data_IF_855589609410
#
_entry.id   IF_855589609410
#
_cell.length_a   1.000
_cell.length_b   1.000
_cell.length_c   1.000
_cell.angle_alpha   90.00
_cell.angle_beta   90.00
_cell.angle_gamma   90.00
#
_symmetry.space_group_name_H-M   'P 1'
#
loop_
_entity.id
_entity.type
_entity.pdbx_description
1 polymer ?
#
# COMPACT_ATOMS: atom_id res chain seq x y z
N UNK A 1 -17.41 43.20 -17.41
CA UNK A 1 -17.59 42.46 -16.72
C UNK A 1 -18.04 40.79 -17.37
N UNK A 2 -17.29 40.78 -19.29
CA UNK A 2 -17.18 39.20 -19.56
C UNK A 2 -15.84 39.17 -19.05
N UNK A 3 -14.73 39.57 -18.83
CA UNK A 3 -13.06 39.43 -18.68
C UNK A 3 -13.14 38.80 -17.17
N UNK A 4 -13.71 39.45 -16.44
CA UNK A 4 -13.77 38.99 -14.87
C UNK A 4 -14.69 37.23 -14.68
N UNK A 5 -15.78 37.19 -15.93
CA UNK A 5 -16.49 35.87 -15.61
C UNK A 5 -15.66 34.57 -16.61
N UNK A 6 -14.61 35.24 -16.95
CA UNK A 6 -13.87 34.80 -18.08
C UNK A 6 -12.55 34.16 -17.07
N UNK A 7 -11.97 35.16 -16.46
CA UNK A 7 -10.98 35.07 -15.60
C UNK A 7 -11.60 33.59 -14.20
N UNK A 8 -12.73 33.86 -13.97
CA UNK A 8 -13.39 32.76 -13.08
C UNK A 8 -13.45 31.53 -13.50
N UNK A 9 -14.15 31.72 -14.76
CA UNK A 9 -14.51 29.75 -15.68
C UNK A 9 -12.77 29.66 -16.10
N UNK A 10 -11.78 30.15 -16.10
CA UNK A 10 -10.45 29.81 -16.51
C UNK A 10 -9.96 29.18 -15.18
N UNK A 11 -9.90 29.98 -13.97
CA UNK A 11 -9.93 29.83 -12.54
C UNK A 11 -10.50 28.35 -11.90
N UNK A 12 -11.82 28.26 -12.50
CA UNK A 12 -12.49 27.21 -11.93
C UNK A 12 -12.15 25.45 -12.73
N UNK A 13 -11.92 25.51 -13.55
CA UNK A 13 -11.47 24.52 -14.44
C UNK A 13 -10.20 24.33 -14.23
N UNK A 14 -9.28 25.39 -14.17
CA UNK A 14 -7.53 25.21 -13.98
C UNK A 14 -7.93 24.28 -12.42
N UNK A 15 -8.82 24.88 -11.44
CA UNK A 15 -8.68 24.25 -10.30
C UNK A 15 -9.55 22.53 -10.02
N UNK A 16 -10.79 22.45 -10.68
CA UNK A 16 -11.03 21.21 -11.65
C UNK A 16 -10.20 20.37 -11.86
N UNK A 17 -8.75 20.72 -13.04
CA UNK A 17 -8.04 19.68 -13.78
C UNK A 17 -7.16 19.12 -12.45
N UNK A 18 -6.62 20.12 -11.43
CA UNK A 18 -5.57 19.85 -10.65
C UNK A 18 -6.23 18.96 -9.89
N UNK A 19 -7.26 19.23 -9.14
CA UNK A 19 -8.03 18.03 -8.48
C UNK A 19 -8.13 17.21 -8.90
N UNK A 20 -8.57 16.24 -10.00
CA UNK A 20 -8.65 15.38 -10.60
C UNK A 20 -7.40 15.14 -10.67
N UNK A 21 -6.06 15.75 -10.78
CA UNK A 21 -5.03 15.15 -10.96
C UNK A 21 -4.05 14.42 -9.67
N UNK A 22 -4.72 15.21 -8.65
CA UNK A 22 -4.11 15.00 -7.23
C UNK A 22 -4.87 13.26 -6.98
N UNK A 23 -6.60 13.52 -7.02
CA UNK A 23 -7.12 11.99 -6.79
C UNK A 23 -6.75 11.30 -8.02
N UNK A 24 -6.10 11.14 -8.94
CA UNK A 24 -5.88 10.40 -9.76
C UNK A 24 -4.00 9.90 -9.10
N UNK A 25 -2.66 10.91 -8.60
CA UNK A 25 -1.78 10.21 -8.20
C UNK A 25 -1.87 9.81 -6.86
N UNK A 26 -3.07 9.87 -6.11
CA UNK A 26 -3.67 9.19 -5.16
C UNK A 26 -3.85 7.72 -5.15
N UNK A 27 -4.17 7.41 -6.41
CA UNK A 27 -4.73 6.06 -6.82
C UNK A 27 -5.54 5.55 -5.75
N UNK A 28 -6.76 6.11 -5.37
CA UNK A 28 -7.74 5.73 -4.24
C UNK A 28 -8.29 4.27 -4.62
N UNK A 29 -8.30 3.84 -5.33
CA UNK A 29 -8.50 2.43 -5.74
C UNK A 29 -7.27 1.81 -5.27
N UNK A 30 -6.34 1.84 -4.58
CA UNK A 30 -5.15 1.03 -4.32
C UNK A 30 -5.59 0.62 -2.58
N UNK A 31 -6.71 1.99 -2.03
CA UNK A 31 -6.95 1.91 -0.69
C UNK A 31 -7.34 0.82 0.14
N UNK A 32 -8.22 0.41 -0.28
CA UNK A 32 -9.09 -1.20 0.15
C UNK A 32 -7.86 -2.01 0.06
N UNK A 33 -7.49 -2.51 -0.88
CA UNK A 33 -5.99 -3.16 -0.65
C UNK A 33 -5.44 -3.15 0.78
N UNK A 34 -4.85 -1.63 0.81
CA UNK A 34 -3.73 -1.23 1.75
C UNK A 34 -4.69 -1.54 3.09
N UNK A 35 -5.77 -1.39 3.69
CA UNK A 35 -6.29 -1.27 4.87
C UNK A 35 -7.34 -2.77 4.98
N UNK A 36 -7.28 -3.73 3.86
CA UNK A 36 -7.82 -5.18 4.35
C UNK A 36 -6.76 -5.70 5.22
N UNK A 37 -5.63 -5.59 5.54
CA UNK A 37 -4.61 -6.01 6.72
C UNK A 37 -4.48 -5.63 7.94
N UNK A 38 -5.23 -4.31 8.03
CA UNK A 38 -5.69 -3.82 9.34
C UNK A 38 -7.23 -4.13 9.55
N UNK A 39 -8.24 -4.63 8.83
CA UNK A 39 -9.12 -4.86 9.07
C UNK A 39 -9.56 -6.46 9.21
N UNK A 40 -8.42 -6.89 8.89
CA UNK A 40 -8.20 -8.42 9.20
C UNK A 40 -7.58 -8.92 10.65
N UNK A 41 -6.35 -7.85 11.16
CA UNK A 41 -5.99 -7.86 12.33
C UNK A 41 -6.80 -7.14 13.30
N UNK A 42 -7.66 -6.19 12.85
CA UNK A 42 -8.58 -5.61 14.08
C UNK A 42 -9.82 -6.70 14.21
N UNK A 43 -10.22 -7.48 13.22
CA UNK A 43 -11.66 -8.14 13.37
C UNK A 43 -11.28 -9.56 13.90
N UNK A 44 -10.14 -9.96 13.62
CA UNK A 44 -9.58 -11.22 14.95
C UNK A 44 -9.44 -10.80 16.54
N UNK A 45 -8.87 -9.15 16.81
CA UNK A 45 -8.80 -8.82 18.26
C UNK A 45 -10.66 -8.61 18.80
N UNK A 46 -11.40 -7.94 17.83
CA UNK A 46 -12.76 -7.82 18.31
C UNK A 46 -13.11 -9.02 18.58
N UNK A 47 -13.06 -10.45 17.48
CA UNK A 47 -13.51 -11.61 18.12
C UNK A 47 -12.64 -12.22 19.42
N UNK A 48 -11.52 -12.01 19.61
CA UNK A 48 -11.33 -12.02 21.04
C UNK A 48 -11.43 -10.85 22.02
N UNK A 49 -11.99 -10.47 21.84
CA UNK A 49 -12.99 -9.02 23.38
C UNK A 49 -11.45 -8.35 23.58
N UNK A 50 -10.38 -7.76 22.25
CA UNK A 50 -9.65 -7.07 22.75
C UNK A 50 -9.38 -5.63 21.85
N UNK A 51 -10.58 -5.47 21.02
CA UNK A 51 -10.95 -4.61 19.94
C UNK A 51 -10.60 -3.06 20.73
N UNK A 52 -9.83 -2.09 20.53
CA UNK A 52 -9.93 -0.59 20.74
C UNK A 52 -10.12 0.71 19.81
N UNK A 53 -11.19 1.06 19.70
CA UNK A 53 -11.81 1.53 18.67
C UNK A 53 -10.47 2.80 17.86
N UNK A 54 -10.28 3.44 18.68
CA UNK A 54 -9.17 5.01 18.55
C UNK A 54 -7.99 4.07 18.24
N UNK A 55 -7.36 2.83 18.81
CA UNK A 55 -6.25 1.91 17.84
C UNK A 55 -6.80 1.59 16.71
N UNK A 56 -7.68 0.84 16.05
CA UNK A 56 -8.40 0.72 15.10
C UNK A 56 -8.11 1.96 13.85
N UNK A 57 -8.78 3.50 14.35
CA UNK A 57 -8.74 4.49 13.83
C UNK A 57 -7.55 4.65 13.25
N UNK A 58 -6.91 5.06 14.17
CA UNK A 58 -5.29 5.58 13.80
C UNK A 58 -4.39 5.10 13.17
N UNK A 59 -4.83 3.67 13.21
CA UNK A 59 -4.52 2.32 12.21
C UNK A 59 -4.69 2.22 10.68
N UNK A 60 -6.35 2.90 10.99
CA UNK A 60 -6.54 2.58 9.52
C UNK A 60 -5.77 4.41 8.91
N UNK A 61 -6.03 5.37 9.68
CA UNK A 61 -5.23 6.35 9.12
C UNK A 61 -3.70 6.48 8.87
N UNK A 62 -2.87 6.09 9.62
CA UNK A 62 -1.66 5.53 9.97
C UNK A 62 -1.17 4.77 8.25
N UNK A 63 -2.26 3.64 8.01
CA UNK A 63 -2.03 2.55 6.46
C UNK A 63 -2.59 3.70 5.36
N UNK A 64 -3.41 4.57 5.72
CA UNK A 64 -4.21 5.39 4.21
C UNK A 64 -2.68 6.78 4.44
N UNK A 65 -1.95 6.78 5.00
CA UNK A 65 -0.98 7.75 5.03
C UNK A 65 -0.20 7.52 4.25
N UNK A 66 0.55 6.13 4.58
CA UNK A 66 1.93 4.90 4.05
C UNK A 66 1.31 5.16 2.31
N UNK A 67 -0.11 4.42 2.15
CA UNK A 67 -0.08 4.08 0.54
C UNK A 67 -0.42 5.63 0.18
N UNK A 68 -0.68 6.71 0.72
CA UNK A 68 -0.89 7.62 -0.54
C UNK A 68 0.70 8.37 -0.50
N UNK A 69 1.24 8.39 0.90
CA UNK A 69 3.14 8.67 0.46
C UNK A 69 3.79 7.56 -0.68
N UNK A 70 3.53 6.36 -0.40
CA UNK A 70 4.12 5.51 -1.74
C UNK A 70 3.46 5.92 -3.37
N UNK A 71 2.26 6.05 -3.42
CA UNK A 71 1.80 6.36 -4.08
C UNK A 71 1.75 7.60 -5.48
N UNK A 72 2.62 8.40 -4.42
CA UNK A 72 2.79 9.88 -4.65
C UNK A 72 4.41 9.66 -4.98
N UNK A 73 5.08 9.37 -4.21
CA UNK A 73 6.85 8.56 -4.58
C UNK A 73 6.92 7.33 -5.65
N UNK A 74 5.79 7.24 -5.92
CA UNK A 74 5.92 6.26 -7.20
C UNK A 74 5.51 6.99 -8.46
N UNK A 75 4.83 8.05 -8.58
CA UNK A 75 4.53 8.87 -9.49
C UNK A 75 5.75 10.06 -9.91
N UNK A 76 6.34 10.44 -8.53
CA UNK A 76 7.46 11.26 -8.39
C UNK A 76 8.31 10.51 -9.15
N UNK A 77 9.37 9.54 -8.37
CA UNK A 77 9.84 8.86 -8.65
C UNK A 77 10.56 7.96 -10.55
N UNK A 78 9.10 7.30 -10.74
CA UNK A 78 9.01 7.19 -12.03
C UNK A 78 8.85 8.24 -12.86
N UNK A 79 8.39 9.43 -12.86
CA UNK A 79 8.25 10.46 -13.80
C UNK A 79 9.41 11.29 -13.64
N UNK A 80 10.51 11.36 -12.66
CA UNK A 80 11.65 11.48 -12.78
C UNK A 80 12.54 11.05 -13.41
N UNK A 81 12.80 9.37 -14.03
CA UNK A 81 13.27 8.53 -14.24
C UNK A 81 12.99 8.33 -15.90
N UNK A 82 11.68 9.13 -16.27
CA UNK A 82 11.21 8.79 -17.67
C UNK A 82 10.48 7.32 -17.66
N UNK A 83 10.23 6.65 -16.72
CA UNK A 83 9.69 5.27 -16.88
C UNK A 83 8.41 5.43 -17.14
N UNK A 84 7.92 6.35 -17.41
CA UNK A 84 6.29 6.65 -17.42
C UNK A 84 6.22 7.24 -19.07
N UNK A 85 7.55 7.59 -19.87
CA UNK A 85 7.15 8.64 -21.20
C UNK A 85 6.56 7.73 -21.74
N UNK A 86 6.69 6.28 -22.45
CA UNK A 86 5.44 5.15 -23.22
C UNK A 86 5.03 4.47 -22.92
N UNK A 87 4.58 4.23 -21.09
CA UNK A 87 3.59 3.73 -20.61
C UNK A 87 1.84 3.42 -21.24
N UNK A 88 1.61 2.30 -21.51
CA UNK A 88 0.40 1.41 -21.71
C UNK A 88 -0.91 1.90 -20.88
N UNK A 89 -0.28 2.18 -19.53
CA UNK A 89 -0.94 2.33 -18.38
C UNK A 89 -2.08 3.53 -18.48
N UNK A 90 -2.82 4.02 -16.92
CA UNK A 90 -3.09 5.54 -16.92
C UNK A 90 -2.19 6.24 -16.65
N UNK A 91 -2.16 7.97 -17.28
CA UNK A 91 -0.62 8.69 -17.28
C UNK A 91 -0.96 8.91 -16.05
N UNK A 92 0.85 9.48 -15.72
CA UNK A 92 1.00 10.03 -14.47
C UNK A 92 0.90 11.43 -14.28
N UNK A 93 0.65 11.72 -13.31
CA UNK A 93 0.94 13.46 -13.06
C UNK A 93 1.63 14.27 -13.12
N UNK A 94 2.96 13.39 -12.68
CA UNK A 94 4.48 14.26 -12.57
C UNK A 94 4.84 14.14 -14.62
N UNK A 95 4.83 12.75 -15.18
CA UNK A 95 5.23 12.58 -16.29
C UNK A 95 4.51 13.28 -17.10
N UNK A 96 3.20 13.75 -17.10
CA UNK A 96 2.50 14.77 -18.18
C UNK A 96 2.54 16.32 -18.03
N UNK A 97 3.15 16.90 -16.59
CA UNK A 97 3.42 18.09 -16.50
C UNK A 97 1.90 18.18 -15.30
N UNK A 98 0.80 17.60 -15.28
CA UNK A 98 -0.17 18.02 -14.45
C UNK A 98 -0.03 18.60 -13.20
N UNK A 99 1.08 17.83 -12.48
CA UNK A 99 1.52 18.23 -11.24
C UNK A 99 3.60 18.55 -11.07
N UNK A 100 3.55 19.55 -11.18
CA UNK A 100 5.13 19.93 -10.95
C UNK A 100 5.93 18.91 -9.98
N UNK A 101 7.44 18.62 -10.98
CA UNK A 101 8.06 17.62 -9.88
C UNK A 101 8.64 18.21 -8.07
N UNK A 102 8.70 19.50 -8.40
CA UNK A 102 9.07 20.60 -6.81
C UNK A 102 7.52 20.31 -6.35
N UNK A 103 6.60 20.47 -6.51
CA UNK A 103 5.05 20.49 -5.80
C UNK A 103 4.75 18.88 -5.43
N UNK A 104 5.06 17.82 -6.28
CA UNK A 104 5.27 16.61 -5.61
C UNK A 104 5.55 16.18 -4.40
N UNK A 105 7.02 16.73 -4.99
CA UNK A 105 8.16 16.48 -4.08
C UNK A 105 7.79 16.87 -2.28
N UNK A 106 7.65 18.35 -2.00
CA UNK A 106 6.95 18.92 -1.26
C UNK A 106 6.07 18.20 -0.17
N UNK A 107 4.99 17.33 -1.48
CA UNK A 107 3.58 16.84 -0.62
C UNK A 107 3.99 15.13 -0.31
N UNK A 108 5.36 14.74 -0.74
CA UNK A 108 5.84 13.94 -0.26
C UNK A 108 7.00 14.12 0.72
N UNK A 109 7.00 15.21 1.37
CA UNK A 109 8.02 15.37 2.75
C UNK A 109 6.44 15.79 3.40
N UNK A 110 5.83 16.51 3.32
CA UNK A 110 4.83 16.74 4.12
C UNK A 110 3.62 15.16 4.42
N UNK A 111 3.26 14.29 3.67
CA UNK A 111 3.12 13.05 3.67
C UNK A 111 4.06 12.57 4.81
N UNK A 112 5.27 12.45 4.64
CA UNK A 112 5.91 11.59 5.51
C UNK A 112 6.16 11.96 6.84
N UNK A 113 5.61 13.60 7.12
CA UNK A 113 5.99 13.90 8.49
C UNK A 113 4.90 13.60 9.31
N UNK A 114 3.33 13.82 8.59
CA UNK A 114 2.35 13.39 8.57
C UNK A 114 2.10 11.60 8.90
N UNK A 115 2.97 10.63 8.01
CA UNK A 115 2.63 9.52 8.35
C UNK A 115 3.68 9.31 10.07
N UNK A 116 4.52 10.08 9.88
CA UNK A 116 5.60 9.72 11.50
C UNK A 116 4.61 10.36 12.19
N UNK A 117 4.22 11.07 12.63
CA UNK A 117 3.18 11.41 13.50
C UNK A 117 2.09 10.34 14.06
N UNK A 118 1.45 9.97 12.78
CA UNK A 118 0.14 9.06 13.36
C UNK A 118 0.95 7.81 13.46
N UNK A 119 2.05 7.47 13.35
CA UNK A 119 2.44 6.51 13.79
C UNK A 119 3.00 6.36 15.23
N UNK A 120 3.73 7.50 15.41
CA UNK A 120 4.26 7.54 16.98
C UNK A 120 2.69 7.55 17.27
N UNK A 121 1.87 8.71 16.96
CA UNK A 121 0.43 8.99 18.01
C UNK A 121 0.13 6.94 18.28
N UNK A 122 0.17 6.16 17.03
CA UNK A 122 -0.37 4.54 17.00
C UNK A 122 -0.25 4.09 18.15
N UNK A 123 1.53 4.53 18.18
CA UNK A 123 2.33 3.47 18.94
C UNK A 123 2.08 3.95 20.21
N UNK A 124 2.28 5.13 20.82
CA UNK A 124 1.87 5.44 22.26
C UNK A 124 0.28 5.59 22.23
N UNK A 125 -0.81 4.82 21.62
CA UNK A 125 -2.26 4.50 21.90
C UNK A 125 -2.37 3.39 22.71
N UNK A 126 -1.25 2.51 21.51
CA UNK A 126 -1.19 0.77 22.17
C UNK A 126 -0.21 0.22 23.62
N UNK A 127 0.67 0.87 23.08
CA UNK A 127 1.66 0.27 24.06
C UNK A 127 2.04 1.36 25.46
N UNK A 128 1.48 2.73 25.00
CA UNK A 128 2.52 3.57 26.65
C UNK A 128 4.29 3.97 25.76
N UNK A 129 4.24 4.73 26.76
CA UNK A 129 6.00 5.78 25.96
C UNK A 129 6.87 4.52 26.31
N UNK A 130 6.14 3.81 27.78
CA UNK A 130 7.61 2.69 28.59
C UNK A 130 7.43 1.70 28.15
N UNK A 131 6.70 1.11 26.97
CA UNK A 131 7.27 -0.06 26.60
C UNK A 131 8.42 -0.06 25.39
N UNK A 132 8.95 -1.67 24.99
CA UNK A 132 10.10 -2.29 24.59
C UNK A 132 9.27 -2.06 23.16
N UNK A 133 8.03 -2.64 23.19
CA UNK A 133 7.83 -2.68 21.73
C UNK A 133 7.47 -1.20 21.00
N UNK A 134 7.80 0.19 21.51
CA UNK A 134 7.98 1.06 21.17
C UNK A 134 8.97 1.45 20.02
N UNK A 135 9.68 0.77 20.36
CA UNK A 135 11.61 0.91 19.90
C UNK A 135 11.25 -0.32 18.32
N UNK A 136 10.63 -1.28 18.62
CA UNK A 136 10.10 -2.19 17.64
C UNK A 136 9.30 -1.79 16.48
N UNK A 137 8.07 -1.37 16.81
CA UNK A 137 7.21 -0.23 16.13
C UNK A 137 7.66 1.11 15.40
N UNK A 138 8.42 1.82 16.08
CA UNK A 138 8.97 3.05 15.49
C UNK A 138 10.00 2.55 14.56
N UNK A 139 10.48 1.77 14.78
CA UNK A 139 11.87 0.78 13.44
C UNK A 139 10.74 0.39 12.10
N UNK A 140 9.74 -0.37 12.90
CA UNK A 140 8.81 -0.48 11.42
C UNK A 140 8.09 1.03 10.35
N UNK A 141 7.94 1.49 11.64
CA UNK A 141 6.81 2.32 10.85
C UNK A 141 8.09 3.55 9.65
N UNK A 142 9.42 3.66 10.72
CA UNK A 142 10.14 4.30 9.99
C UNK A 142 11.28 3.20 8.81
N UNK A 143 11.22 2.30 8.55
CA UNK A 143 11.19 1.13 7.44
C UNK A 143 10.09 1.56 6.54
N UNK A 144 8.46 1.59 6.89
CA UNK A 144 7.33 1.58 6.01
C UNK A 144 7.40 2.94 5.27
N UNK A 145 8.05 4.01 5.78
CA UNK A 145 8.15 5.03 5.25
C UNK A 145 9.42 5.40 4.25
N UNK A 146 10.38 4.33 4.70
CA UNK A 146 11.15 4.25 3.81
C UNK A 146 11.31 3.40 2.70
N UNK A 147 10.61 2.36 2.69
CA UNK A 147 10.53 1.42 1.41
C UNK A 147 9.29 2.09 0.37
N UNK A 148 8.63 3.32 1.20
CA UNK A 148 7.19 3.78 0.42
C UNK A 148 8.01 4.81 -0.48
N UNK A 149 9.04 5.30 0.06
CA UNK A 149 9.97 6.57 -0.95
C UNK A 149 11.10 5.56 -1.64
N UNK A 150 11.76 5.04 -0.93
CA UNK A 150 12.75 3.93 -1.58
C UNK A 150 12.33 2.81 -2.76
N UNK A 151 11.14 2.48 -2.88
CA UNK A 151 10.49 1.79 -4.13
C UNK A 151 10.82 2.41 -5.09
N UNK A 152 10.90 3.34 -5.71
CA UNK A 152 11.04 4.18 -7.17
C UNK A 152 12.01 5.43 -6.95
N UNK A 153 12.19 6.05 -5.83
CA UNK A 153 13.11 7.49 -5.62
C UNK A 153 14.51 6.69 -5.35
N UNK A 154 15.61 7.80 -6.42
CA UNK A 154 16.80 7.82 -5.89
C UNK A 154 17.75 6.98 -6.58
N UNK A 155 18.64 6.71 -6.74
CA UNK A 155 19.94 5.79 -7.49
C UNK A 155 19.94 4.38 -7.16
N UNK A 156 19.22 3.56 -5.99
CA UNK A 156 19.14 2.37 -5.29
C UNK A 156 17.53 2.37 -4.85
N UNK A 157 16.41 2.33 -6.50
CA UNK A 157 15.31 1.97 -5.75
C UNK A 157 14.93 0.61 -6.35
N UNK A 158 14.76 0.13 -4.54
CA UNK A 158 14.72 -1.35 -4.85
C UNK A 158 13.42 -2.11 -6.02
N UNK A 159 12.47 -0.90 -6.27
CA UNK A 159 11.47 -1.85 -7.51
C UNK A 159 11.94 -1.96 -8.43
N UNK A 160 12.94 -1.46 -8.74
CA UNK A 160 14.22 -1.41 -10.29
C UNK A 160 14.69 -2.68 -10.23
N UNK A 161 14.71 -3.79 -8.99
CA UNK A 161 15.62 -4.57 -8.73
C UNK A 161 14.70 -5.81 -8.81
N UNK A 162 13.48 -5.63 -9.11
CA UNK A 162 13.10 -7.00 -8.51
C UNK A 162 12.70 -7.29 -7.07
N UNK A 163 12.82 -6.45 -6.00
CA UNK A 163 12.39 -7.14 -5.12
C UNK A 163 10.99 -6.23 -4.41
N UNK A 164 10.26 -5.57 -5.07
CA UNK A 164 8.79 -4.73 -4.82
C UNK A 164 7.90 -6.35 -4.54
N UNK A 165 8.11 -7.10 -4.76
CA UNK A 165 7.61 -8.20 -4.83
C UNK A 165 7.27 -8.67 -3.16
N UNK A 166 8.54 -8.81 -2.80
CA UNK A 166 9.35 -9.24 -0.91
C UNK A 166 8.42 -8.00 -0.32
N UNK A 167 8.74 -6.71 -0.25
CA UNK A 167 8.13 -5.75 0.42
C UNK A 167 6.91 -5.42 0.10
N UNK A 168 6.01 -6.06 -0.49
CA UNK A 168 5.03 -5.78 -0.54
C UNK A 168 4.36 -7.28 0.05
N UNK A 169 4.83 -8.20 -0.40
CA UNK A 169 4.15 -9.28 0.86
C UNK A 169 4.92 -8.98 2.21
N UNK A 170 5.57 -8.37 2.88
CA UNK A 170 6.17 -8.29 4.11
C UNK A 170 5.04 -6.96 4.72
N UNK A 171 4.83 -5.99 3.66
CA UNK A 171 4.44 -4.72 4.74
C UNK A 171 2.57 -4.97 4.42
N UNK A 172 1.94 -5.68 3.28
CA UNK A 172 0.77 -5.85 3.25
C UNK A 172 0.28 -6.85 3.77
N UNK A 173 1.00 -8.18 3.89
CA UNK A 173 0.64 -8.97 4.78
C UNK A 173 1.05 -9.11 6.16
N UNK A 174 2.24 -9.66 6.13
CA UNK A 174 3.09 -9.85 7.49
C UNK A 174 2.93 -9.02 8.61
N UNK A 175 3.32 -7.59 7.93
CA UNK A 175 3.03 -6.47 8.82
C UNK A 175 1.61 -5.70 8.76
N UNK A 176 1.07 -5.93 8.10
CA UNK A 176 -0.41 -5.36 8.39
C UNK A 176 -0.97 -6.13 9.49
N UNK A 177 -1.27 -7.08 9.08
CA UNK A 177 -2.00 -8.03 9.57
C UNK A 177 -1.81 -8.30 11.08
N UNK A 178 -0.63 -9.18 11.50
CA UNK A 178 -0.08 -9.76 12.63
C UNK A 178 0.26 -8.08 13.33
N UNK A 179 0.96 -7.30 12.72
CA UNK A 179 1.21 -5.99 13.18
C UNK A 179 0.17 -5.24 14.34
N UNK A 180 -1.14 -5.14 13.37
CA UNK A 180 -2.51 -4.56 13.68
C UNK A 180 -3.14 -5.44 14.85
N UNK A 181 -3.01 -6.70 14.50
CA UNK A 181 -3.55 -7.13 15.71
C UNK A 181 -2.52 -7.09 17.10
N UNK A 182 -1.24 -7.21 16.93
CA UNK A 182 -0.12 -7.15 17.84
C UNK A 182 -0.71 -5.77 19.21
N UNK A 183 -0.88 -4.68 18.02
CA UNK A 183 -1.61 -3.40 18.72
C UNK A 183 -2.60 -3.22 19.67
N UNK A 184 -3.32 -4.30 19.89
CA UNK A 184 -4.47 -4.41 20.73
C UNK A 184 -3.91 -4.92 21.92
N UNK A 185 -3.40 -6.24 22.54
CA UNK A 185 -2.85 -7.01 23.25
C UNK A 185 -1.27 -6.99 23.40
N UNK A 186 -0.40 -7.00 22.40
CA UNK A 186 0.79 -6.93 22.64
C UNK A 186 0.90 -8.97 22.38
N UNK A 187 0.33 -9.32 21.95
CA UNK A 187 -0.09 -10.98 21.77
C UNK A 187 0.14 -11.53 20.47
N UNK A 188 1.50 -12.25 19.84
CA UNK A 188 1.67 -12.15 18.69
C UNK A 188 0.86 -13.72 18.51
N UNK A 189 -0.16 -13.40 17.88
CA UNK A 189 -1.31 -14.51 17.11
C UNK A 189 -0.65 -15.45 16.04
N UNK A 190 -0.33 -16.53 16.28
CA UNK A 190 0.22 -17.10 15.01
C UNK A 190 -0.93 -17.72 14.17
N UNK A 191 -1.82 -17.96 14.63
CA UNK A 191 -3.19 -18.13 13.61
C UNK A 191 -3.19 -17.22 12.45
N UNK A 192 -3.04 -16.56 12.83
CA UNK A 192 -3.41 -14.73 11.85
C UNK A 192 -2.02 -15.09 10.98
N UNK A 193 -0.68 -16.06 10.88
CA UNK A 193 -0.37 -16.21 9.88
C UNK A 193 -0.30 -16.45 8.50
N UNK A 194 -1.55 -17.53 8.28
CA UNK A 194 -2.50 -18.10 6.96
C UNK A 194 -3.16 -16.72 6.65
N UNK A 195 -3.69 -16.07 7.22
CA UNK A 195 -4.23 -14.81 6.60
C UNK A 195 -3.18 -13.54 6.28
N UNK A 196 -2.39 -13.92 7.27
CA UNK A 196 -1.02 -12.56 6.62
C UNK A 196 -0.38 -12.83 5.48
N UNK A 197 -0.05 -14.29 5.11
CA UNK A 197 0.64 -15.12 4.20
C UNK A 197 -0.17 -14.87 2.88
N UNK A 198 -1.57 -15.23 2.76
CA UNK A 198 -3.04 -15.24 2.01
C UNK A 198 -2.78 -13.60 1.28
N UNK A 199 -3.07 -12.99 2.51
CA UNK A 199 -3.21 -11.31 1.67
C UNK A 199 -1.90 -10.95 1.11
N UNK A 200 -0.78 -11.02 1.51
CA UNK A 200 0.44 -10.80 1.57
C UNK A 200 0.68 -11.34 -0.05
N UNK A 201 0.40 -12.58 -0.44
CA UNK A 201 0.49 -13.21 -1.55
C UNK A 201 -0.92 -12.24 -2.77
N UNK A 202 -2.06 -12.11 -2.66
CA UNK A 202 -3.00 -11.58 -2.63
C UNK A 202 -2.67 -9.95 -3.47
N UNK A 203 -1.77 -9.27 -2.59
CA UNK A 203 -1.27 -8.03 -2.75
C UNK A 203 -0.08 -8.20 -3.44
N UNK A 204 0.73 -8.99 -3.54
CA UNK A 204 1.88 -8.78 -4.74
C UNK A 204 1.03 -9.47 -6.07
N UNK A 205 0.45 -10.45 -6.30
CA UNK A 205 -0.84 -10.73 -7.29
C UNK A 205 -1.13 -9.84 -8.21
N UNK A 206 -1.70 -8.61 -7.27
CA UNK A 206 -1.97 -7.11 -7.84
C UNK A 206 -0.80 -6.23 -8.38
N UNK A 207 0.47 -6.59 -7.64
CA UNK A 207 1.32 -5.74 -8.15
C UNK A 207 2.39 -6.71 -9.25
N UNK A 208 2.25 -7.87 -9.37
CA UNK A 208 2.70 -8.83 -10.53
C UNK A 208 1.75 -8.57 -11.78
N UNK A 209 0.33 -8.44 -11.51
CA UNK A 209 -0.54 -8.01 -13.09
C UNK A 209 -0.07 -6.72 -13.46
N UNK A 210 0.46 -4.97 -12.34
CA UNK A 210 0.74 -4.18 -13.08
C UNK A 210 2.18 -4.66 -13.88
N UNK A 211 2.85 -5.15 -12.89
CA UNK A 211 4.30 -5.12 -13.85
C UNK A 211 3.82 -6.09 -14.92
N UNK A 212 3.43 -7.22 -15.23
CA UNK A 212 2.43 -8.04 -16.22
C UNK A 212 2.43 -6.77 -17.26
N UNK A 213 1.95 -5.71 -17.29
CA UNK A 213 0.75 -4.89 -17.55
C UNK A 213 2.27 -4.15 -18.58
N UNK A 214 3.15 -3.66 -17.78
CA UNK A 214 4.11 -2.82 -18.13
C UNK A 214 5.11 -3.08 -18.47
N UNK A 215 5.25 -4.52 -18.52
CA UNK A 215 6.42 -5.48 -18.78
C UNK A 215 7.34 -5.05 -20.22
N UNK A 216 7.10 -4.71 -21.04
CA UNK A 216 7.51 -4.46 -22.28
C UNK A 216 8.23 -2.98 -22.01
N UNK A 217 7.60 -1.97 -21.03
CA UNK A 217 8.22 -0.68 -21.20
C UNK A 217 9.27 -0.58 -20.15
N UNK A 218 8.36 -1.45 -19.01
CA UNK A 218 9.50 -1.66 -17.85
C UNK A 218 10.84 -2.01 -18.47
N UNK A 219 10.58 -3.22 -19.28
CA UNK A 219 12.32 -3.63 -19.44
C UNK A 219 13.01 -2.43 -20.45
N UNK A 220 12.26 -2.13 -21.10
CA UNK A 220 13.21 -0.50 -22.03
C UNK A 220 13.57 0.01 -21.46
N UNK A 221 13.14 0.77 -20.39
CA UNK A 221 13.47 1.67 -18.82
C UNK A 221 14.90 0.96 -18.01
N UNK A 222 15.17 0.19 -18.01
CA UNK A 222 15.80 -1.04 -17.59
C UNK A 222 15.32 -1.29 -16.04
N UNK A 223 14.03 -1.27 -15.72
CA UNK A 223 13.34 -1.56 -14.93
C UNK A 223 13.40 -3.36 -14.54
N UNK A 224 13.62 -3.77 -13.65
CA UNK A 224 13.51 -5.28 -13.50
C UNK A 224 13.10 -5.90 -12.78
N UNK A 225 11.65 -5.25 -12.85
CA UNK A 225 10.60 -5.97 -12.01
C UNK A 225 10.56 -7.51 -12.38
N UNK A 226 10.11 -8.63 -11.12
CA UNK A 226 9.85 -10.20 -11.25
C UNK A 226 9.40 -10.48 -12.34
N UNK A 227 8.03 -10.07 -13.12
CA UNK A 227 7.69 -10.38 -14.37
C UNK A 227 8.65 -9.86 -14.93
N UNK A 228 9.67 -8.85 -15.39
CA UNK A 228 10.38 -8.62 -16.25
C UNK A 228 11.60 -9.52 -16.25
N UNK A 229 12.09 -10.35 -15.16
CA UNK A 229 12.85 -10.87 -15.06
C UNK A 229 12.59 -12.50 -15.22
N UNK A 230 11.38 -12.58 -15.63
CA UNK A 230 10.35 -14.07 -15.22
C UNK A 230 10.20 -14.44 -17.04
N UNK A 231 9.94 -13.21 -17.58
CA UNK A 231 9.12 -12.69 -18.73
C UNK A 231 8.08 -13.77 -18.36
N UNK A 232 6.82 -13.26 -20.02
CA UNK A 232 5.55 -13.30 -19.84
C UNK A 232 5.27 -15.02 -19.13
N UNK A 233 5.57 -15.27 -20.05
CA UNK A 233 4.85 -16.58 -19.90
C UNK A 233 5.14 -16.98 -18.24
N UNK A 234 6.46 -16.81 -17.94
CA UNK A 234 6.53 -17.51 -16.30
C UNK A 234 5.75 -16.50 -15.63
N UNK A 235 5.62 -15.12 -15.79
CA UNK A 235 5.03 -14.46 -15.04
C UNK A 235 3.42 -14.79 -14.79
N UNK A 236 3.08 -15.02 -15.81
CA UNK A 236 1.61 -15.92 -15.46
C UNK A 236 1.56 -16.92 -14.77
N UNK A 237 2.44 -17.75 -14.83
CA UNK A 237 2.65 -19.57 -14.08
C UNK A 237 2.76 -18.91 -12.62
N UNK A 238 3.67 -17.82 -12.44
CA UNK A 238 3.87 -17.31 -10.77
C UNK A 238 2.60 -16.78 -10.58
N UNK A 239 1.89 -15.66 -11.37
CA UNK A 239 0.86 -15.09 -10.55
C UNK A 239 -0.03 -16.43 -10.24
N UNK A 240 -0.74 -17.61 -11.05
CA UNK A 240 -1.75 -18.56 -11.07
C UNK A 240 -0.96 -18.87 -9.46
N UNK A 241 0.18 -19.36 -9.16
CA UNK A 241 0.61 -19.97 -7.99
C UNK A 241 0.36 -19.27 -6.95
N UNK A 242 0.45 -17.73 -6.82
CA UNK A 242 0.50 -17.24 -5.35
C UNK A 242 -0.75 -17.14 -5.16
N UNK A 243 -1.88 -16.70 -6.35
CA UNK A 243 -2.91 -16.41 -6.04
C UNK A 243 -3.57 -18.26 -5.85
N UNK A 244 -3.82 -19.08 -6.38
CA UNK A 244 -4.08 -20.39 -5.78
C UNK A 244 -3.04 -20.88 -4.10
N UNK A 245 -2.28 -20.26 -3.95
CA UNK A 245 -1.54 -20.56 -2.50
C UNK A 245 -2.19 -19.89 -1.58
N UNK A 246 -2.65 -18.05 -1.84
CA UNK A 246 -3.52 -17.56 -0.96
C UNK A 246 -5.13 -18.31 -0.68
N UNK A 247 -5.70 -18.59 -1.87
CA UNK A 247 -6.75 -19.32 -1.47
C UNK A 247 -6.97 -20.50 -0.49
N UNK A 248 -5.74 -21.04 -0.69
CA UNK A 248 -4.98 -22.70 0.00
C UNK A 248 -4.97 -22.27 1.21
N UNK A 249 -4.65 -21.19 1.59
CA UNK A 249 -4.08 -20.37 3.26
C UNK A 249 -5.50 -20.24 3.62
N UNK A 250 -6.22 -19.25 3.23
CA UNK A 250 -7.25 -19.03 3.64
C UNK A 250 -8.39 -20.16 3.91
N UNK A 251 -8.91 -21.34 3.11
CA UNK A 251 -9.53 -22.33 3.32
C UNK A 251 -9.06 -23.18 4.43
N UNK A 252 -7.36 -23.03 5.13
CA UNK A 252 -6.80 -23.84 6.18
C UNK A 252 -7.00 -23.10 7.08
N UNK A 253 -7.19 -21.74 7.18
CA UNK A 253 -7.79 -20.57 8.23
C UNK A 253 -9.01 -21.07 8.73
N UNK A 254 -10.04 -20.67 7.51
CA UNK A 254 -11.50 -20.79 8.11
C UNK A 254 -10.97 -22.18 8.56
N UNK A 255 -10.88 -23.33 8.05
CA UNK A 255 -10.99 -24.68 8.94
C UNK A 255 -10.18 -24.66 10.49
N UNK A 256 -8.99 -24.22 10.22
CA UNK A 256 -8.56 -23.94 11.71
C UNK A 256 -9.24 -23.16 12.96
N UNK A 257 -9.88 -22.01 12.64
CA UNK A 257 -11.19 -21.21 13.37
C UNK A 257 -12.00 -21.94 13.94
N UNK A 258 -12.53 -23.33 13.43
CA UNK A 258 -13.58 -24.14 13.19
C UNK A 258 -14.94 -23.26 12.91
N UNK A 259 -15.07 -22.08 12.42
CA UNK A 259 -15.72 -21.57 11.78
C UNK A 259 -17.43 -22.67 11.34
N UNK A 260 -17.94 -23.06 12.69
CA UNK A 260 -19.31 -23.92 12.06
C UNK A 260 -20.01 -23.39 11.32
N UNK A 261 -20.67 -24.16 10.38
CA UNK A 261 -21.47 -23.71 9.36
C UNK A 261 -22.74 -22.88 9.89
N UNK A 262 -23.06 -22.60 10.95
CA UNK A 262 -23.76 -21.73 11.52
C UNK A 262 -23.79 -20.13 10.82
N UNK A 263 -22.18 -19.87 10.69
CA UNK A 263 -22.27 -18.62 9.97
C UNK A 263 -22.23 -18.18 8.69
N UNK A 264 -21.87 -19.25 7.96
CA UNK A 264 -22.34 -19.25 6.45
C UNK A 264 -23.68 -19.13 5.98
N UNK A 265 -24.78 -19.52 6.95
CA UNK A 265 -25.46 -19.45 6.60
C UNK A 265 -26.70 -18.09 7.12
N UNK A 266 -25.77 -16.73 7.41
CA UNK A 266 -26.03 -15.73 7.61
C UNK A 266 -25.22 -14.65 6.64
N UNK A 267 -24.75 -15.71 5.41
CA UNK A 267 -23.94 -14.84 4.69
C UNK A 267 -25.05 -14.75 3.35
N UNK A 268 -25.61 -15.58 3.35
CA UNK A 268 -26.50 -16.06 1.98
C UNK A 268 -28.53 -15.95 2.62
#
# INVERSE_FOLDING_TARGET
NIRNSLNIQILFFKNNSLLKAWISAARIRTLPLSVSGILIGSSYAYFSDKFVFSVFLIAILTTISYQLLSNFANDYGDGVKGTDDNRTGPKRTVQSGLISRFLMKRVIIILSIISSFLTLMLIILAFGLKSFYVLIFAALGGLAIFSAIKYTVGKFAYGYFGLGDFFVFVFFGLVSVLGSNFLFDSILELKLLYPSIALGLLSVGVLNLNNMRDLQNDAKCGKKTLAVLLGAQKAKFYHVFIIGSALVLMCVFQYDLNISSKYLNTLF
#
